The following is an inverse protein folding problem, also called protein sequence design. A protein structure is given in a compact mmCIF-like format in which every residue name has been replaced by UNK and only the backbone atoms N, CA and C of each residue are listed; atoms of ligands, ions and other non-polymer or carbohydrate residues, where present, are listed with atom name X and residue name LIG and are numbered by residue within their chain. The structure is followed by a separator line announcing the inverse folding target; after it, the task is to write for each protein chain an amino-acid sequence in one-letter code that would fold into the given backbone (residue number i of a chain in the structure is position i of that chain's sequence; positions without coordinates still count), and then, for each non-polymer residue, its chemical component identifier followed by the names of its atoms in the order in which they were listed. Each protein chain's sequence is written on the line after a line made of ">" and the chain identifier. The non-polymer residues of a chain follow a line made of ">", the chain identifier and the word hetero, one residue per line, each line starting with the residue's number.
data_IF_517828711793
#
_entry.id   IF_517828711793
#
_cell.length_a   1.000
_cell.length_b   1.000
_cell.length_c   1.000
_cell.angle_alpha   90.00
_cell.angle_beta   90.00
_cell.angle_gamma   90.00
#
_symmetry.space_group_name_H-M   'P 1'
#
loop_
_entity.id
_entity.type
_entity.pdbx_description
1 polymer ?
#
# COMPACT_ATOMS: atom_id res chain seq x y z
N UNK A 1 -84.17 -63.58 51.85
CA UNK A 1 -83.65 -61.90 52.09
C UNK A 1 -82.27 -61.44 51.81
N UNK A 2 -81.42 -62.37 52.85
CA UNK A 2 -80.31 -61.48 52.75
C UNK A 2 -79.25 -61.96 51.51
N UNK A 3 -78.84 -63.14 50.63
CA UNK A 3 -78.33 -63.28 49.57
C UNK A 3 -78.71 -62.43 48.52
N UNK A 4 -79.70 -62.01 48.56
CA UNK A 4 -80.22 -60.83 47.44
C UNK A 4 -79.55 -59.17 47.29
N UNK A 5 -79.40 -59.00 48.75
CA UNK A 5 -79.36 -57.87 49.27
C UNK A 5 -77.98 -57.78 49.06
N UNK A 6 -76.75 -58.23 49.26
CA UNK A 6 -75.34 -58.74 49.50
C UNK A 6 -74.93 -58.95 47.99
N UNK A 7 -75.67 -59.57 47.27
CA UNK A 7 -75.23 -59.60 45.40
C UNK A 7 -75.68 -58.05 44.77
N UNK A 8 -76.90 -57.40 45.42
CA UNK A 8 -76.93 -56.19 44.95
C UNK A 8 -76.16 -55.30 45.53
N UNK A 9 -75.64 -55.41 46.48
CA UNK A 9 -74.40 -54.72 47.28
C UNK A 9 -73.31 -54.90 46.67
N UNK A 10 -72.87 -56.02 46.20
CA UNK A 10 -71.44 -56.24 45.33
C UNK A 10 -71.56 -55.32 43.90
N UNK A 11 -72.85 -55.69 42.95
CA UNK A 11 -73.04 -55.07 41.78
C UNK A 11 -72.67 -53.70 41.59
N UNK A 12 -73.02 -52.88 42.82
CA UNK A 12 -73.26 -51.22 43.23
C UNK A 12 -71.65 -51.19 43.71
N UNK A 13 -71.38 -51.62 44.18
CA UNK A 13 -69.86 -51.69 44.73
C UNK A 13 -68.54 -51.44 43.07
N UNK A 14 -69.05 -52.17 42.29
CA UNK A 14 -68.50 -52.38 41.51
C UNK A 14 -68.77 -51.80 39.93
N UNK A 15 -70.47 -50.93 39.88
CA UNK A 15 -70.60 -49.44 39.51
C UNK A 15 -69.53 -48.51 39.85
N UNK A 16 -69.78 -48.20 40.82
CA UNK A 16 -68.96 -46.98 41.87
C UNK A 16 -67.48 -47.47 41.18
N UNK A 17 -66.42 -48.54 41.69
CA UNK A 17 -65.67 -48.51 40.69
C UNK A 17 -65.45 -48.07 39.58
N UNK A 18 -66.35 -49.04 38.48
CA UNK A 18 -66.24 -48.23 36.73
C UNK A 18 -66.34 -47.18 36.59
N UNK A 19 -67.26 -46.33 36.92
CA UNK A 19 -67.70 -44.44 37.51
C UNK A 19 -66.40 -44.08 37.89
N UNK A 20 -65.45 -44.43 39.14
CA UNK A 20 -64.57 -43.78 39.58
C UNK A 20 -63.31 -43.67 38.68
N UNK A 21 -63.18 -45.30 38.20
CA UNK A 21 -62.43 -45.25 36.98
C UNK A 21 -62.60 -44.50 35.94
N UNK A 22 -63.47 -44.34 35.55
CA UNK A 22 -63.94 -43.74 34.37
C UNK A 22 -63.88 -42.14 34.03
N UNK A 23 -64.49 -41.43 35.43
CA UNK A 23 -64.31 -40.26 35.78
C UNK A 23 -62.44 -39.37 35.74
N UNK A 24 -61.95 -40.61 36.13
CA UNK A 24 -60.32 -40.15 36.66
C UNK A 24 -59.68 -40.52 35.27
N UNK A 25 -59.89 -41.33 34.14
CA UNK A 25 -60.06 -40.96 33.08
C UNK A 25 -60.44 -39.31 32.16
N UNK A 26 -61.27 -39.58 32.26
CA UNK A 26 -61.88 -38.03 31.73
C UNK A 26 -61.27 -37.09 32.29
N UNK A 27 -60.66 -36.80 33.51
CA UNK A 27 -60.12 -36.07 34.21
C UNK A 27 -58.78 -35.63 34.07
N UNK A 28 -58.31 -37.11 33.46
CA UNK A 28 -56.50 -37.31 33.33
C UNK A 28 -56.33 -36.80 31.38
N UNK A 29 -57.90 -36.97 30.95
CA UNK A 29 -57.37 -36.57 29.21
C UNK A 29 -57.62 -35.11 29.18
N UNK A 30 -58.72 -34.58 29.67
CA UNK A 30 -58.81 -33.52 29.48
C UNK A 30 -57.72 -32.64 30.73
N UNK A 31 -56.73 -32.83 30.84
CA UNK A 31 -55.73 -32.10 31.60
C UNK A 31 -54.54 -32.27 31.00
N UNK A 32 -54.58 -33.68 29.97
CA UNK A 32 -53.63 -33.92 29.09
C UNK A 32 -53.67 -32.75 27.48
N UNK A 33 -55.25 -33.03 27.37
CA UNK A 33 -55.54 -31.81 26.23
C UNK A 33 -55.18 -30.59 26.68
N UNK A 34 -55.73 -30.31 27.75
CA UNK A 34 -54.92 -28.57 28.63
C UNK A 34 -53.60 -28.32 28.28
N UNK A 35 -52.74 -28.99 28.89
CA UNK A 35 -51.27 -28.84 28.81
C UNK A 35 -50.83 -29.06 27.21
N UNK A 36 -51.25 -29.82 26.37
CA UNK A 36 -50.81 -29.90 24.72
C UNK A 36 -51.34 -29.22 24.35
N UNK A 37 -52.48 -28.21 24.10
CA UNK A 37 -53.05 -26.93 23.81
C UNK A 37 -52.33 -25.18 24.18
N UNK A 38 -51.84 -25.71 25.52
CA UNK A 38 -50.79 -24.88 25.94
C UNK A 38 -49.18 -25.31 25.60
N UNK A 39 -49.09 -26.25 25.43
CA UNK A 39 -47.44 -26.50 24.66
C UNK A 39 -47.75 -25.75 23.55
N UNK A 40 -49.08 -26.26 22.64
CA UNK A 40 -49.19 -26.13 21.18
C UNK A 40 -48.98 -24.35 21.23
N UNK A 41 -49.90 -23.50 21.88
CA UNK A 41 -49.59 -22.19 21.80
C UNK A 41 -48.32 -21.34 22.17
N UNK A 42 -47.78 -21.96 22.98
CA UNK A 42 -46.53 -21.61 23.52
C UNK A 42 -45.44 -21.20 21.99
N UNK A 43 -45.33 -22.46 21.41
CA UNK A 43 -44.45 -22.67 20.40
C UNK A 43 -45.09 -22.12 19.17
N UNK A 44 -45.85 -21.71 19.28
CA UNK A 44 -46.48 -20.88 17.83
C UNK A 44 -46.15 -19.42 18.01
N UNK A 45 -46.23 -19.22 19.72
CA UNK A 45 -45.46 -17.97 19.82
C UNK A 45 -44.52 -17.34 19.81
N UNK A 46 -43.56 -18.63 19.79
CA UNK A 46 -41.66 -18.66 20.03
C UNK A 46 -41.84 -18.48 18.25
N UNK A 47 -42.00 -19.12 17.49
CA UNK A 47 -42.38 -19.21 16.20
C UNK A 47 -42.40 -17.62 15.73
N UNK A 48 -43.42 -17.00 16.10
CA UNK A 48 -43.74 -15.86 15.25
C UNK A 48 -42.54 -14.58 16.01
N UNK A 49 -42.06 -14.73 17.26
CA UNK A 49 -40.90 -14.34 17.98
C UNK A 49 -39.64 -14.07 17.09
N UNK A 50 -39.52 -15.54 16.18
CA UNK A 50 -38.32 -15.68 15.86
C UNK A 50 -38.39 -15.10 14.65
N UNK A 51 -39.06 -15.35 13.42
CA UNK A 51 -39.78 -14.51 12.13
C UNK A 51 -39.79 -13.45 13.02
N UNK A 52 -40.57 -12.39 13.55
CA UNK A 52 -40.38 -11.18 13.93
C UNK A 52 -38.42 -10.57 13.79
N UNK A 53 -38.34 -11.39 14.66
CA UNK A 53 -36.69 -10.74 14.73
C UNK A 53 -35.99 -11.33 13.67
N UNK A 54 -35.72 -12.17 13.08
CA UNK A 54 -35.45 -12.19 11.39
C UNK A 54 -35.74 -11.06 10.57
N UNK A 55 -36.67 -10.84 10.84
CA UNK A 55 -37.14 -9.42 9.80
C UNK A 55 -36.73 -8.46 10.70
N UNK A 56 -37.15 -8.09 11.55
CA UNK A 56 -35.57 -6.64 12.33
C UNK A 56 -34.60 -6.68 11.92
N UNK A 57 -33.89 -7.75 11.97
CA UNK A 57 -32.24 -8.22 11.23
C UNK A 57 -32.23 -8.10 9.71
N UNK A 58 -33.11 -8.15 9.30
CA UNK A 58 -32.83 -8.13 7.99
C UNK A 58 -33.33 -6.57 7.54
N UNK A 59 -34.21 -6.15 8.33
CA UNK A 59 -34.64 -4.78 8.35
C UNK A 59 -33.09 -4.01 8.32
N UNK A 60 -32.83 -4.27 9.94
CA UNK A 60 -31.60 -3.56 10.23
C UNK A 60 -30.58 -3.56 9.72
N UNK A 61 -30.26 -4.78 8.56
CA UNK A 61 -29.08 -5.20 7.52
C UNK A 61 -29.13 -4.24 6.26
N UNK A 62 -30.49 -4.04 5.85
CA UNK A 62 -30.85 -3.32 4.47
C UNK A 62 -30.84 -2.31 4.82
N UNK A 63 -30.87 -1.36 6.41
CA UNK A 63 -30.69 -0.04 6.73
C UNK A 63 -29.69 0.09 6.82
N UNK A 64 -28.85 -0.72 7.47
CA UNK A 64 -27.53 -0.31 7.06
C UNK A 64 -26.73 -0.49 6.09
N UNK A 65 -27.26 -1.31 4.98
CA UNK A 65 -26.55 -0.82 3.39
C UNK A 65 -27.25 0.28 2.49
N UNK A 66 -27.55 0.91 3.38
CA UNK A 66 -27.96 2.48 3.07
C UNK A 66 -26.59 3.08 3.04
N UNK A 67 -24.67 2.81 2.44
CA UNK A 67 -24.10 3.44 2.42
C UNK A 67 -24.14 5.29 2.87
N UNK A 68 -25.10 5.20 1.17
CA UNK A 68 -24.96 6.46 0.66
C UNK A 68 -25.67 7.85 1.78
N UNK A 69 -26.57 7.77 2.82
CA UNK A 69 -26.98 8.23 3.76
C UNK A 69 -25.53 9.02 4.98
N UNK A 70 -25.12 7.92 5.38
CA UNK A 70 -23.91 7.66 6.18
C UNK A 70 -23.00 8.73 5.23
N UNK A 71 -22.42 8.89 4.27
CA UNK A 71 -21.70 9.21 3.16
C UNK A 71 -22.23 10.42 2.60
N UNK A 72 -23.80 10.55 2.95
CA UNK A 72 -23.84 12.29 2.89
C UNK A 72 -24.18 12.84 3.84
N UNK A 73 -24.29 12.85 5.26
CA UNK A 73 -23.91 13.16 6.68
C UNK A 73 -22.20 13.69 6.88
N UNK A 74 -21.63 12.70 6.06
CA UNK A 74 -20.27 12.99 6.76
C UNK A 74 -19.77 13.78 5.45
N UNK A 75 -20.45 13.73 4.26
CA UNK A 75 -20.06 14.98 3.44
C UNK A 75 -20.69 16.08 3.53
N UNK A 76 -21.63 16.38 4.64
CA UNK A 76 -22.22 17.86 4.76
C UNK A 76 -20.81 18.25 5.84
N UNK A 77 -20.40 17.34 6.48
CA UNK A 77 -19.42 17.76 7.70
C UNK A 77 -18.36 18.21 7.17
N UNK A 78 -17.97 17.14 5.84
CA UNK A 78 -16.61 17.58 5.22
C UNK A 78 -16.04 18.33 4.10
N UNK A 79 -17.62 19.42 3.97
CA UNK A 79 -17.42 20.20 3.27
C UNK A 79 -17.21 21.76 3.86
N UNK A 80 -16.31 21.51 5.13
CA UNK A 80 -15.63 22.47 5.44
C UNK A 80 -14.79 22.16 5.31
N UNK A 81 -14.33 22.84 3.90
CA UNK A 81 -12.99 22.76 2.94
C UNK A 81 -11.81 23.57 4.21
N UNK A 82 -10.88 23.45 4.80
CA UNK A 82 -10.13 23.98 5.53
C UNK A 82 -8.94 24.03 4.81
N UNK A 83 -8.46 23.25 3.65
CA UNK A 83 -7.25 23.41 3.31
C UNK A 83 -6.92 23.34 1.38
N UNK A 84 -7.56 24.14 0.74
CA UNK A 84 -7.55 24.30 -0.85
C UNK A 84 -7.49 25.71 -0.79
N UNK A 85 -6.70 26.37 -0.61
CA UNK A 85 -6.06 27.92 -1.60
C UNK A 85 -5.06 27.88 -1.43
N UNK A 86 -4.27 26.54 -1.04
CA UNK A 86 -2.52 27.12 -1.60
C UNK A 86 -2.73 27.42 -3.17
N UNK A 87 -3.65 26.55 -3.99
CA UNK A 87 -3.51 26.65 -5.55
C UNK A 87 -4.18 27.75 -6.00
N UNK A 88 -4.97 28.37 -5.74
CA UNK A 88 -6.72 29.29 -5.83
C UNK A 88 -5.93 30.68 -6.07
N UNK A 89 -5.08 30.84 -5.57
CA UNK A 89 -4.15 32.66 -6.00
C UNK A 89 -3.86 32.55 -7.60
N UNK A 90 -3.49 31.68 -7.90
CA UNK A 90 -2.66 31.30 -9.36
C UNK A 90 -4.07 31.29 -10.33
N UNK A 91 -5.19 31.33 -10.29
CA UNK A 91 -6.80 31.15 -10.89
C UNK A 91 -7.49 31.94 -10.75
N UNK A 92 -7.11 32.86 -9.84
CA UNK A 92 -8.59 33.94 -9.43
C UNK A 92 -9.15 34.89 -10.57
N UNK A 93 -8.58 35.13 -12.09
CA UNK A 93 -9.20 35.34 -12.95
C UNK A 93 -10.53 33.92 -13.29
N UNK A 94 -9.90 33.09 -13.66
CA UNK A 94 -11.12 32.24 -13.88
C UNK A 94 -12.06 31.63 -13.03
N UNK A 95 -11.76 32.02 -11.85
CA UNK A 95 -12.85 31.96 -10.50
C UNK A 95 -13.66 32.77 -10.29
N UNK A 96 -13.32 34.15 -10.86
CA UNK A 96 -14.36 35.45 -10.91
C UNK A 96 -15.20 35.23 -12.36
N UNK A 97 -14.36 35.10 -13.35
CA UNK A 97 -15.21 34.94 -14.63
C UNK A 97 -16.18 33.89 -14.66
N UNK A 98 -16.15 32.78 -14.13
CA UNK A 98 -17.22 31.99 -13.95
C UNK A 98 -18.44 31.72 -12.97
N UNK A 99 -19.52 31.86 -13.06
CA UNK A 99 -20.70 32.68 -12.03
C UNK A 99 -20.59 31.25 -11.20
N UNK A 100 -20.79 30.22 -11.88
CA UNK A 100 -20.81 29.12 -10.85
C UNK A 100 -19.37 29.04 -9.41
N UNK A 101 -18.30 29.14 -10.37
CA UNK A 101 -16.63 29.16 -8.81
C UNK A 101 -17.02 30.50 -7.90
N UNK A 102 -16.93 31.57 -8.95
CA UNK A 102 -17.27 32.68 -8.16
C UNK A 102 -18.33 32.39 -7.40
N UNK A 103 -19.52 32.21 -6.91
CA UNK A 103 -20.19 31.58 -5.77
C UNK A 103 -19.92 30.85 -5.10
N UNK A 104 -19.10 29.86 -5.39
CA UNK A 104 -18.49 28.98 -4.02
C UNK A 104 -16.79 29.53 -4.04
N UNK A 105 -15.89 30.20 -4.61
CA UNK A 105 -14.94 30.31 -4.34
C UNK A 105 -14.18 31.63 -4.07
N UNK A 106 -15.26 32.42 -4.25
CA UNK A 106 -15.20 33.98 -4.64
C UNK A 106 -16.53 34.80 -3.61
N UNK A 107 -16.61 34.10 -2.48
CA UNK A 107 -17.73 35.00 -1.76
C UNK A 107 -17.73 36.59 -1.84
N UNK A 108 -18.94 37.26 -1.90
CA UNK A 108 -18.78 38.63 -1.93
C UNK A 108 -17.95 39.39 -3.08
N UNK A 109 -17.04 38.77 -3.88
CA UNK A 109 -16.34 38.95 -5.11
C UNK A 109 -14.89 38.55 -4.31
N UNK A 110 -14.56 38.01 -3.26
CA UNK A 110 -13.48 38.16 -2.88
C UNK A 110 -12.91 36.65 -2.97
N UNK A 111 -11.68 36.23 -3.49
CA UNK A 111 -11.15 34.63 -3.44
C UNK A 111 -10.80 34.22 -2.19
N UNK A 112 -11.46 33.19 -1.70
CA UNK A 112 -10.94 32.87 -0.49
C UNK A 112 -9.53 32.58 -0.38
N UNK A 113 -9.18 32.74 0.96
CA UNK A 113 -7.64 32.83 1.21
C UNK A 113 -7.71 31.38 2.00
N UNK A 114 -6.35 30.82 2.41
CA UNK A 114 -5.90 29.95 3.07
C UNK A 114 -5.83 29.67 4.22
N UNK A 115 -7.26 28.83 4.60
CA UNK A 115 -7.50 29.07 6.00
C UNK A 115 -9.01 28.89 6.45
N UNK A 116 -9.59 29.76 5.30
CA UNK A 116 -10.59 30.80 5.19
C UNK A 116 -11.89 29.16 4.83
N UNK A 117 -13.34 29.55 5.11
CA UNK A 117 -13.95 28.08 5.21
C UNK A 117 -14.59 28.13 3.66
N UNK A 118 -14.53 27.61 2.87
CA UNK A 118 -15.89 27.04 1.63
C UNK A 118 -17.09 26.34 1.87
N UNK A 119 -18.15 26.85 1.30
CA UNK A 119 -18.98 26.20 1.31
C UNK A 119 -19.80 26.33 0.14
N UNK A 120 -20.25 25.02 -0.39
CA UNK A 120 -20.97 24.55 -1.53
C UNK A 120 -22.41 24.02 -1.28
N UNK A 121 -23.39 24.91 -0.92
CA UNK A 121 -25.05 24.02 -0.16
C UNK A 121 -25.68 23.38 -2.04
N UNK A 122 -25.15 23.63 -2.71
CA UNK A 122 -25.86 23.53 -4.27
C UNK A 122 -25.40 21.61 -4.16
N UNK A 123 -24.05 21.30 -4.34
CA UNK A 123 -23.78 20.20 -4.26
C UNK A 123 -24.08 19.54 -3.18
N UNK A 124 -23.86 19.85 -1.95
CA UNK A 124 -24.46 19.18 -0.51
C UNK A 124 -25.80 18.72 -1.09
N UNK A 125 -26.70 19.32 -1.18
CA UNK A 125 -27.94 19.01 -1.58
C UNK A 125 -28.23 18.11 -2.29
N UNK A 126 -26.97 18.20 -3.73
CA UNK A 126 -26.81 16.97 -4.55
C UNK A 126 -26.87 16.08 -4.35
N UNK A 127 -25.28 15.91 -3.70
CA UNK A 127 -24.87 14.79 -2.68
C UNK A 127 -26.40 14.18 -1.81
N UNK A 128 -27.17 14.68 -0.95
CA UNK A 128 -28.12 14.87 -0.17
C UNK A 128 -29.04 13.87 -1.11
N UNK A 129 -29.58 13.95 -2.29
CA UNK A 129 -30.36 13.49 -3.46
C UNK A 129 -30.28 12.70 -4.09
N UNK A 130 -28.44 12.45 -3.97
CA UNK A 130 -27.87 10.77 -4.63
C UNK A 130 -27.89 9.87 -3.14
N UNK A 131 -27.74 10.57 -2.41
CA UNK A 131 -27.54 9.85 -0.89
C UNK A 131 -29.09 8.81 -0.53
N UNK A 132 -30.64 9.91 -0.76
CA UNK A 132 -31.80 9.24 -0.45
C UNK A 132 -32.02 8.06 -1.79
N UNK A 133 -32.00 8.91 -2.72
CA UNK A 133 -32.50 8.29 -3.86
C UNK A 133 -31.48 7.12 -5.02
N UNK A 134 -30.27 7.15 -4.46
CA UNK A 134 -28.84 6.46 -5.23
C UNK A 134 -28.60 7.22 -6.19
N UNK A 135 -27.87 6.31 -7.04
CA UNK A 135 -26.75 7.03 -8.08
C UNK A 135 -28.01 7.03 -9.50
N UNK A 136 -29.29 6.93 -8.99
CA UNK A 136 -30.41 6.93 -10.10
C UNK A 136 -31.11 8.69 -10.27
N UNK A 137 -30.68 9.11 -8.89
CA UNK A 137 -30.77 10.70 -9.07
C UNK A 137 -30.19 11.66 -9.74
N UNK A 138 -29.02 10.92 -10.34
CA UNK A 138 -28.00 11.33 -11.08
C UNK A 138 -28.07 10.94 -12.92
N UNK A 139 -27.83 9.67 -12.86
CA UNK A 139 -28.21 8.90 -13.81
C UNK A 139 -29.72 8.92 -14.56
N UNK A 140 -30.64 9.27 -13.95
CA UNK A 140 -31.98 9.23 -14.45
C UNK A 140 -33.21 10.32 -13.73
N UNK A 141 -32.77 10.96 -13.07
CA UNK A 141 -33.44 12.10 -12.14
C UNK A 141 -32.98 13.60 -12.70
N UNK A 142 -33.39 14.37 -11.17
CA UNK A 142 -33.86 15.69 -11.16
C UNK A 142 -32.08 16.51 -11.34
N UNK A 143 -31.19 15.51 -10.38
CA UNK A 143 -29.77 15.80 -10.13
C UNK A 143 -29.49 15.65 -11.80
N UNK A 144 -29.13 14.78 -12.45
CA UNK A 144 -29.19 14.67 -14.21
C UNK A 144 -29.48 15.49 -14.68
N UNK A 145 -30.93 15.79 -14.91
CA UNK A 145 -31.70 16.74 -15.85
C UNK A 145 -31.04 18.39 -15.33
N UNK A 146 -30.52 18.98 -14.27
CA UNK A 146 -30.07 19.68 -13.89
C UNK A 146 -28.96 19.98 -14.47
N UNK A 147 -27.94 18.63 -14.39
CA UNK A 147 -26.32 18.88 -14.56
C UNK A 147 -26.68 18.78 -16.58
N UNK A 148 -27.47 18.32 -17.27
CA UNK A 148 -27.66 18.11 -18.35
C UNK A 148 -28.08 19.26 -19.46
N UNK A 149 -29.27 20.16 -18.62
CA UNK A 149 -29.23 21.97 -18.79
C UNK A 149 -28.00 22.70 -18.76
N UNK A 150 -27.30 22.60 -17.31
CA UNK A 150 -26.18 23.47 -17.41
C UNK A 150 -25.22 23.16 -18.53
N UNK A 151 -24.34 21.87 -18.40
CA UNK A 151 -23.72 21.26 -19.69
C UNK A 151 -24.28 22.18 -20.95
N UNK A 152 -25.59 22.25 -21.40
CA UNK A 152 -25.95 22.42 -22.52
C UNK A 152 -26.18 23.88 -23.12
N UNK A 153 -26.90 24.62 -21.62
CA UNK A 153 -26.45 25.89 -21.56
C UNK A 153 -25.08 26.61 -21.83
N UNK A 154 -23.96 25.82 -21.56
CA UNK A 154 -22.38 25.93 -21.64
C UNK A 154 -22.18 25.52 -23.57
N UNK A 155 -23.20 25.17 -24.03
CA UNK A 155 -22.94 24.82 -25.01
C UNK A 155 -22.40 23.43 -25.66
N UNK A 156 -22.02 22.51 -24.69
CA UNK A 156 -21.92 20.83 -24.49
C UNK A 156 -23.12 20.28 -25.13
N UNK A 157 -22.82 18.96 -25.63
CA UNK A 157 -23.61 17.81 -26.84
C UNK A 157 -24.36 16.91 -25.06
N UNK A 158 -24.28 16.92 -24.36
CA UNK A 158 -24.61 15.59 -23.21
C UNK A 158 -25.93 16.03 -23.17
N UNK A 159 -26.84 15.13 -23.21
CA UNK A 159 -28.06 14.36 -23.19
C UNK A 159 -28.46 13.13 -21.74
N UNK A 160 -29.45 13.51 -21.42
CA UNK A 160 -30.49 13.06 -20.20
C UNK A 160 -30.06 11.45 -20.59
N UNK A 161 -29.81 11.26 -22.03
CA UNK A 161 -29.70 9.59 -22.72
C UNK A 161 -28.63 9.05 -22.49
N UNK A 162 -27.49 9.76 -22.92
CA UNK A 162 -26.05 10.09 -22.62
C UNK A 162 -25.61 9.32 -20.91
N UNK A 163 -26.62 10.09 -20.21
CA UNK A 163 -26.50 9.35 -19.20
C UNK A 163 -26.94 8.29 -18.42
N UNK A 164 -28.02 7.81 -18.99
CA UNK A 164 -28.79 6.84 -19.21
C UNK A 164 -28.36 5.63 -19.77
N UNK A 165 -27.86 5.80 -20.70
CA UNK A 165 -26.88 4.53 -21.82
C UNK A 165 -25.22 4.49 -20.60
N UNK A 166 -24.99 5.41 -19.98
CA UNK A 166 -23.76 5.60 -19.36
C UNK A 166 -23.75 4.10 -18.20
N UNK A 167 -22.85 2.95 -18.38
CA UNK A 167 -22.58 2.21 -17.80
C UNK A 167 -20.94 1.60 -17.42
N UNK A 168 -21.07 1.69 -16.26
CA UNK A 168 -19.47 1.40 -15.48
C UNK A 168 -19.31 -0.32 -15.83
N UNK A 169 -18.09 -0.52 -16.33
CA UNK A 169 -16.97 -1.60 -17.01
C UNK A 169 -16.32 -2.08 -16.05
N UNK A 170 -16.60 -3.02 -14.89
CA UNK A 170 -15.56 -3.46 -14.51
C UNK A 170 -14.89 -4.55 -14.88
N UNK A 171 -13.83 -4.61 -14.90
CA UNK A 171 -12.64 -5.24 -15.51
C UNK A 171 -11.61 -5.48 -14.54
N UNK A 172 -10.66 -7.06 -14.82
CA UNK A 172 -9.73 -7.54 -13.94
C UNK A 172 -8.95 -6.24 -13.45
N UNK A 173 -7.51 -6.24 -13.05
CA UNK A 173 -6.45 -5.19 -12.65
C UNK A 173 -5.65 -5.96 -13.86
N UNK A 174 -5.48 -5.33 -14.56
CA UNK A 174 -3.97 -5.51 -15.39
C UNK A 174 -2.34 -5.41 -14.31
N UNK A 175 -2.07 -6.78 -14.50
CA UNK A 175 -0.64 -7.60 -13.41
C UNK A 175 0.62 -7.09 -14.19
N UNK A 176 1.67 -5.94 -14.10
CA UNK A 176 2.65 -5.60 -14.35
C UNK A 176 3.65 -6.26 -13.60
N UNK A 177 5.04 -7.30 -13.88
CA UNK A 177 5.99 -7.76 -13.04
C UNK A 177 7.35 -6.55 -13.34
N UNK A 178 7.28 -6.21 -12.07
CA UNK A 178 8.21 -4.98 -11.75
C UNK A 178 9.09 -5.27 -10.35
N UNK A 179 10.22 -5.01 -10.87
CA UNK A 179 11.30 -5.07 -9.56
C UNK A 179 11.26 -6.20 -8.35
N UNK A 180 10.91 -7.53 -9.12
CA UNK A 180 10.39 -8.69 -8.31
C UNK A 180 8.95 -8.98 -7.67
N UNK A 181 8.18 -7.72 -7.99
CA UNK A 181 7.16 -7.85 -7.21
C UNK A 181 5.87 -7.82 -8.73
N UNK A 182 4.57 -8.59 -8.46
CA UNK A 182 3.84 -8.30 -9.30
C UNK A 182 2.49 -6.76 -8.60
N UNK A 183 2.91 -5.85 -9.70
CA UNK A 183 1.93 -4.44 -9.54
C UNK A 183 1.02 -4.49 -10.41
N UNK A 184 -0.40 -4.65 -9.29
CA UNK A 184 -1.82 -4.30 -10.16
C UNK A 184 -2.32 -3.14 -10.17
N UNK A 185 -2.45 -2.48 -11.18
CA UNK A 185 -2.82 -1.71 -11.71
C UNK A 185 -4.32 -1.65 -12.90
N UNK A 186 -4.72 -0.54 -13.20
CA UNK A 186 -5.50 0.12 -14.06
C UNK A 186 -5.61 -0.23 -15.37
N UNK A 187 -6.66 -1.03 -16.18
CA UNK A 187 -6.44 -1.37 -17.29
C UNK A 187 -6.81 -0.20 -18.23
N UNK A 188 -6.63 -0.69 -19.67
CA UNK A 188 -7.24 0.68 -20.25
C UNK A 188 -8.94 1.21 -19.97
N UNK A 189 -9.11 2.23 -20.44
CA UNK A 189 -8.41 3.34 -21.12
C UNK A 189 -7.11 3.89 -20.02
N UNK A 190 -7.03 3.70 -19.64
CA UNK A 190 -5.98 4.27 -18.29
C UNK A 190 -4.31 3.84 -18.65
N UNK A 191 -3.52 4.35 -18.54
CA UNK A 191 -2.42 4.98 -19.45
C UNK A 191 -1.20 4.57 -18.11
N UNK A 192 -1.72 4.86 -16.88
CA UNK A 192 -0.50 5.13 -15.32
C UNK A 192 0.10 3.50 -15.76
N UNK A 193 -0.85 2.08 -15.94
CA UNK A 193 -0.12 1.03 -15.21
C UNK A 193 0.87 0.59 -16.82
N UNK A 194 0.13 0.84 -18.06
CA UNK A 194 0.90 0.94 -19.00
C UNK A 194 2.44 1.74 -19.30
N UNK A 195 2.54 2.96 -18.82
CA UNK A 195 3.30 3.58 -18.15
C UNK A 195 4.33 3.08 -18.16
N UNK A 196 4.13 3.11 -17.03
CA UNK A 196 4.71 2.02 -15.50
C UNK A 196 5.83 0.88 -16.21
N UNK A 197 4.40 0.43 -16.82
CA UNK A 197 5.56 -1.47 -17.40
C UNK A 197 6.82 -0.93 -18.44
N UNK A 198 6.61 0.09 -18.91
CA UNK A 198 7.43 0.71 -20.09
C UNK A 198 8.89 1.24 -19.64
N UNK A 199 8.61 2.20 -18.72
CA UNK A 199 9.42 2.66 -18.13
C UNK A 199 10.69 1.31 -17.37
N UNK A 200 9.98 0.47 -16.93
CA UNK A 200 10.53 -0.75 -16.09
C UNK A 200 11.11 -1.23 -17.39
N UNK A 201 10.78 -1.67 -18.37
CA UNK A 201 11.59 -2.46 -19.58
C UNK A 201 12.54 -1.76 -19.99
N UNK A 202 12.84 -0.33 -20.30
CA UNK A 202 14.02 0.51 -20.66
C UNK A 202 14.64 0.55 -19.30
N UNK A 203 14.67 0.72 -18.67
CA UNK A 203 15.65 0.61 -17.31
C UNK A 203 16.13 -0.74 -17.47
N UNK A 204 15.55 -1.75 -17.66
CA UNK A 204 16.36 -3.08 -17.77
C UNK A 204 17.13 -3.29 -18.82
N UNK A 205 16.73 -2.71 -20.17
CA UNK A 205 17.49 -2.51 -21.11
C UNK A 205 18.75 -1.68 -20.94
N UNK A 206 18.34 -0.40 -20.48
CA UNK A 206 19.41 0.59 -19.91
C UNK A 206 20.93 -0.19 -18.90
N UNK A 207 20.33 -0.76 -17.68
CA UNK A 207 21.42 -2.23 -17.10
C UNK A 207 22.36 -2.51 -17.62
N UNK A 208 21.60 -3.46 -18.44
CA UNK A 208 22.01 -4.48 -19.19
C UNK A 208 23.23 -4.45 -19.97
N UNK A 209 22.84 -2.75 -20.98
CA UNK A 209 24.04 -1.95 -21.52
C UNK A 209 24.85 -1.97 -21.00
N UNK A 210 24.82 -1.07 -19.57
CA UNK A 210 26.00 -0.41 -18.77
C UNK A 210 26.69 -1.76 -18.10
N UNK A 211 26.03 -2.51 -17.63
CA UNK A 211 26.86 -3.75 -17.50
C UNK A 211 28.24 -4.29 -18.77
N UNK A 212 27.51 -4.35 -20.10
CA UNK A 212 28.21 -4.80 -21.41
C UNK A 212 29.48 -3.39 -21.41
N UNK A 213 29.11 -2.16 -21.51
CA UNK A 213 30.14 -0.92 -21.07
C UNK A 213 31.07 -1.05 -19.97
N UNK A 214 30.45 -1.81 -19.08
CA UNK A 214 31.48 -1.72 -18.13
C UNK A 214 32.40 -2.55 -17.86
N UNK A 215 32.37 -3.44 -18.80
CA UNK A 215 33.16 -4.97 -18.90
C UNK A 215 34.13 -4.60 -19.78
N UNK A 216 33.38 -3.87 -20.84
CA UNK A 216 34.07 -3.34 -21.98
C UNK A 216 35.37 -2.83 -21.34
N UNK A 217 35.12 -1.36 -20.80
CA UNK A 217 35.95 -0.52 -20.01
C UNK A 217 36.90 -1.02 -19.49
N UNK A 218 36.58 -2.40 -18.44
CA UNK A 218 37.30 -3.03 -17.25
C UNK A 218 38.59 -3.55 -18.75
N UNK A 219 38.13 -4.56 -19.54
CA UNK A 219 39.18 -5.32 -20.66
C UNK A 219 39.87 -4.34 -21.27
N UNK A 220 39.36 -2.83 -21.55
CA UNK A 220 40.37 -1.70 -22.15
C UNK A 220 41.33 -1.44 -21.40
N UNK A 221 40.97 -0.76 -19.73
CA UNK A 221 41.99 -0.60 -19.03
C UNK A 221 43.20 -2.10 -18.43
N UNK A 222 42.69 -2.83 -18.40
CA UNK A 222 43.24 -3.99 -18.34
C UNK A 222 44.56 -4.25 -19.53
N UNK A 223 43.98 -4.11 -21.02
CA UNK A 223 45.23 -4.17 -21.97
C UNK A 223 46.12 -3.04 -21.35
N UNK A 224 45.39 -1.75 -21.39
CA UNK A 224 46.21 -0.65 -20.80
C UNK A 224 47.40 -1.00 -20.41
N UNK A 225 47.46 -1.57 -18.95
CA UNK A 225 48.51 -1.91 -17.81
C UNK A 225 48.84 -3.28 -18.32
N UNK A 226 48.56 -4.10 -19.51
CA UNK A 226 49.48 -5.34 -19.77
C UNK A 226 50.78 -4.06 -21.21
N UNK A 227 49.85 -3.10 -22.20
CA UNK A 227 50.73 -1.98 -22.40
C UNK A 227 52.19 -1.41 -21.48
N UNK A 228 51.57 -0.74 -20.62
CA UNK A 228 52.57 -0.55 -20.29
C UNK A 228 53.35 -1.31 -19.29
N UNK A 229 53.09 -2.71 -18.49
CA UNK A 229 54.44 -3.65 -18.19
C UNK A 229 54.68 -3.94 -19.16
N UNK A 230 54.29 -4.57 -20.59
CA UNK A 230 55.72 -4.86 -21.94
C UNK A 230 56.49 -3.73 -22.13
N UNK A 231 56.20 -2.19 -21.56
CA UNK A 231 57.26 -1.22 -21.71
C UNK A 231 57.92 -1.24 -20.61
N UNK A 232 57.84 -1.84 -19.31
CA UNK A 232 58.90 -1.74 -18.21
C UNK A 232 59.97 -2.92 -18.41
N UNK A 233 60.04 -4.48 -18.71
CA UNK A 233 60.45 -5.39 -18.83
C UNK A 233 60.79 -5.32 -19.91
N UNK A 234 62.33 -5.39 -19.77
CA UNK A 234 63.43 -5.54 -21.36
C UNK A 234 63.26 -6.72 -22.22
N UNK A 235 63.16 -6.67 -22.93
CA UNK A 235 63.21 -7.92 -24.07
C UNK A 235 61.92 -8.70 -24.47
N UNK A 236 60.74 -8.24 -24.25
CA UNK A 236 59.63 -8.32 -24.73
C UNK A 236 59.20 -8.16 -26.22
N UNK A 237 59.50 -9.06 -27.22
CA UNK A 237 59.20 -8.89 -28.13
C UNK A 237 57.50 -9.57 -28.55
N UNK A 238 56.75 -7.98 -28.60
CA UNK A 238 54.92 -8.64 -28.73
C UNK A 238 54.83 -9.94 -29.24
N UNK A 239 54.11 -11.18 -28.32
CA UNK A 239 53.13 -12.16 -28.52
C UNK A 239 52.59 -12.21 -27.38
N UNK A 240 51.28 -12.22 -27.11
CA UNK A 240 50.17 -12.82 -26.32
C UNK A 240 50.08 -12.09 -24.61
N UNK A 241 49.38 -11.83 -24.18
CA UNK A 241 48.75 -11.30 -23.24
C UNK A 241 49.72 -12.26 -22.11
N UNK A 242 49.40 -13.81 -21.90
CA UNK A 242 49.95 -14.78 -21.37
C UNK A 242 51.41 -14.72 -21.19
N UNK A 243 51.76 -15.01 -22.52
CA UNK A 243 53.27 -14.91 -22.45
C UNK A 243 54.17 -13.26 -21.77
N UNK A 244 53.79 -12.78 -22.00
CA UNK A 244 54.07 -10.94 -21.47
C UNK A 244 53.83 -11.33 -19.73
N UNK A 245 52.82 -11.81 -19.12
CA UNK A 245 52.72 -12.24 -17.77
C UNK A 245 53.67 -13.22 -17.08
N UNK A 246 53.66 -14.23 -18.12
CA UNK A 246 54.88 -15.20 -17.44
C UNK A 246 56.32 -14.78 -17.90
N UNK A 247 56.58 -14.35 -18.92
CA UNK A 247 57.83 -13.54 -18.92
C UNK A 247 58.19 -12.56 -18.04
N UNK A 248 57.39 -11.36 -17.17
CA UNK A 248 57.29 -10.67 -16.35
C UNK A 248 57.79 -11.20 -15.08
N UNK A 249 56.98 -12.40 -14.81
CA UNK A 249 56.80 -13.06 -13.42
C UNK A 249 58.35 -14.24 -13.55
N UNK A 250 58.87 -14.16 -14.75
CA UNK A 250 60.30 -15.00 -14.38
C UNK A 250 61.49 -13.84 -14.64
N UNK A 251 61.16 -13.01 -14.88
CA UNK A 251 61.75 -11.57 -14.55
C UNK A 251 62.36 -11.01 -13.25
N UNK A 252 60.84 -10.95 -12.82
CA UNK A 252 60.83 -10.52 -10.86
C UNK A 252 61.53 -11.34 -10.33
N UNK A 253 61.33 -13.30 -10.60
CA UNK A 253 61.98 -13.83 -9.62
C UNK A 253 63.66 -13.80 -10.01
N UNK A 254 64.38 -13.55 -10.96
CA UNK A 254 65.68 -13.65 -11.47
C UNK A 254 65.89 -12.00 -10.60
N UNK A 255 65.50 -11.64 -10.53
CA UNK A 255 65.52 -10.15 -9.87
C UNK A 255 65.01 -10.27 -8.11
N UNK A 256 64.62 -10.98 -7.80
CA UNK A 256 64.48 -11.09 -6.43
C UNK A 256 65.81 -11.91 -5.76
N UNK A 257 66.11 -13.07 -6.93
CA UNK A 257 67.15 -14.26 -6.79
C UNK A 257 68.71 -13.25 -6.67
N UNK A 258 68.99 -12.46 -7.40
CA UNK A 258 69.31 -11.10 -7.72
C UNK A 258 69.74 -10.41 -6.65
N UNK A 259 68.80 -10.00 -5.95
CA UNK A 259 68.88 -9.20 -4.98
C UNK A 259 68.84 -9.89 -3.55
N UNK A 260 68.91 -11.24 -3.73
CA UNK A 260 69.37 -12.00 -2.25
C UNK A 260 70.75 -12.25 -2.10
N UNK A 261 70.78 -12.36 -3.62
CA UNK A 261 72.80 -11.96 -3.47
C UNK A 261 73.64 -11.48 -3.04
N UNK A 262 73.25 -10.35 -3.94
CA UNK A 262 73.39 -9.24 -3.21
C UNK A 262 73.43 -8.53 -2.12
N UNK A 263 71.98 -9.32 -1.08
CA UNK A 263 72.00 -8.82 0.20
C UNK A 263 72.75 -9.93 0.63
N UNK A 264 73.34 -11.36 0.36
CA UNK A 264 74.02 -11.54 0.81
C UNK A 264 75.32 -11.40 0.89
N UNK A 265 75.86 -10.89 -0.35
CA UNK A 265 77.10 -10.15 -0.60
C UNK A 265 77.31 -9.14 0.61
N UNK A 266 76.49 -8.46 0.47
CA UNK A 266 76.35 -7.40 1.52
C UNK A 266 76.06 -7.34 2.82
N UNK A 267 75.84 -8.98 3.36
CA UNK A 267 75.86 -9.08 4.32
C UNK A 267 77.00 -9.99 4.98
N UNK A 268 77.93 -10.47 4.23
CA UNK A 268 79.16 -11.06 3.89
C UNK A 268 80.07 -9.72 3.93
N UNK A 269 79.94 -8.72 3.40
CA UNK A 269 80.79 -7.55 3.60
C UNK A 269 80.25 -6.97 4.81
N UNK A 270 79.13 -6.93 5.41
CA UNK A 270 78.97 -6.78 6.73
C UNK A 270 79.23 -7.12 7.93
N UNK A 271 79.87 -8.53 7.53
CA UNK A 271 80.57 -9.17 8.67
C UNK A 271 82.05 -8.76 9.03
N UNK A 272 82.31 -8.09 7.66
CA UNK A 272 83.34 -6.87 8.32
C UNK A 272 83.31 -5.83 8.68
N UNK A 273 82.31 -5.44 8.63
CA UNK A 273 82.11 -4.11 9.03
C UNK A 273 80.43 -3.89 9.85
N UNK A 274 80.43 -3.19 11.15
CA UNK A 274 79.54 -2.92 11.95
C UNK A 274 78.94 -3.54 12.78
N UNK A 275 79.07 -4.07 14.14
CA UNK A 275 78.95 -3.97 15.70
C UNK A 275 77.89 -2.40 15.47
N UNK A 276 76.76 -2.27 16.22
CA UNK A 276 76.21 -0.97 16.74
C UNK A 276 74.56 -0.82 15.63
N UNK A 277 73.49 -0.67 15.60
CA UNK A 277 73.13 -0.79 17.27
C UNK A 277 71.49 -0.77 16.46
N UNK A 278 70.88 -1.35 18.01
CA UNK A 278 69.70 -1.20 17.83
C UNK A 278 68.37 0.03 17.66
N UNK A 279 66.67 -0.09 17.65
CA UNK A 279 66.07 -0.92 18.67
C UNK A 279 64.64 0.05 18.77
N UNK A 280 63.71 -0.90 18.67
CA UNK A 280 62.78 -0.03 19.50
C UNK A 280 61.29 -0.15 18.19
N UNK A 281 60.35 -1.55 18.76
CA UNK A 281 59.43 -1.82 19.65
C UNK A 281 57.88 -0.67 19.11
N UNK A 282 56.75 -0.97 18.37
CA UNK A 282 56.01 -2.03 18.98
C UNK A 282 55.34 -0.78 20.42
N UNK A 283 53.92 -0.61 20.13
CA UNK A 283 52.91 -1.36 20.64
C UNK A 283 51.67 -0.53 20.21
N UNK A 284 50.68 -1.35 20.05
CA UNK A 284 49.42 -1.07 20.06
C UNK A 284 48.56 -0.86 21.16
N UNK A 285 47.44 0.22 21.52
CA UNK A 285 46.11 -0.02 22.21
C UNK A 285 45.00 -0.11 21.69
N UNK A 286 44.08 -1.17 21.22
CA UNK A 286 42.99 -0.65 21.02
C UNK A 286 41.68 -0.66 22.20
N UNK A 287 40.69 0.38 22.03
CA UNK A 287 39.94 0.46 22.66
C UNK A 287 38.20 0.54 22.21
N UNK A 288 37.48 -0.63 21.94
CA UNK A 288 36.12 -0.64 21.06
C UNK A 288 35.26 0.05 22.66
N UNK A 289 33.92 0.54 21.77
CA UNK A 289 33.24 0.76 22.45
C UNK A 289 31.80 0.38 21.66
N UNK A 290 30.74 -0.43 21.38
CA UNK A 290 29.27 -0.47 20.91
C UNK A 290 28.68 0.47 21.45
N UNK A 291 28.34 1.03 20.63
CA UNK A 291 26.66 1.95 20.76
C UNK A 291 26.16 1.75 19.33
N UNK A 292 25.21 0.33 19.38
CA UNK A 292 24.54 0.09 18.00
C UNK A 292 23.05 0.92 17.36
N UNK A 293 23.51 2.37 17.55
CA UNK A 293 22.32 2.88 16.96
C UNK A 293 21.83 3.07 15.51
N UNK A 294 21.02 1.93 15.43
CA UNK A 294 21.20 1.49 13.70
C UNK A 294 21.08 3.02 12.83
N UNK A 295 22.25 3.38 12.31
CA UNK A 295 22.07 4.59 11.33
C UNK A 295 21.09 4.31 9.88
N UNK A 296 20.89 5.36 9.11
CA UNK A 296 20.20 5.33 8.12
C UNK A 296 20.99 4.94 7.65
N UNK A 297 20.79 3.76 6.24
CA UNK A 297 21.55 3.28 5.08
C UNK A 297 20.92 4.04 3.73
N UNK A 298 21.98 4.81 3.43
CA UNK A 298 22.52 6.57 2.33
C UNK A 298 23.61 5.36 1.23
N UNK A 299 22.38 5.12 0.13
CA UNK A 299 22.83 5.04 -1.04
C UNK A 299 22.90 6.75 -1.98
N UNK A 300 24.24 7.17 -2.48
CA UNK A 300 24.18 7.77 -3.31
C UNK A 300 24.57 7.39 -4.44
N UNK A 301 24.08 7.87 -5.81
CA UNK A 301 24.10 7.31 -7.18
C UNK A 301 24.76 8.51 -8.48
N UNK A 302 25.40 8.99 -8.21
CA UNK A 302 25.69 10.34 -9.71
C UNK A 302 25.54 9.99 -10.46
N UNK A 303 24.97 10.59 -11.60
CA UNK A 303 24.83 10.55 -12.98
C UNK A 303 24.78 11.97 -13.89
N UNK A 304 26.19 12.27 -13.85
CA UNK A 304 26.27 13.63 -14.89
C UNK A 304 26.05 14.54 -13.97
N UNK A 305 24.82 15.40 -14.49
CA UNK A 305 24.27 16.81 -13.30
C UNK A 305 23.08 16.13 -12.40
N UNK A 306 22.99 14.66 -12.00
CA UNK A 306 21.63 14.37 -11.52
C UNK A 306 22.75 13.56 -10.26
N UNK A 307 22.22 13.87 -9.02
CA UNK A 307 22.23 13.28 -7.78
C UNK A 307 21.05 11.98 -7.49
N UNK A 308 20.92 10.50 -7.58
CA UNK A 308 20.02 9.80 -6.80
C UNK A 308 20.13 9.38 -4.96
N UNK A 309 19.70 10.16 -3.98
CA UNK A 309 19.89 10.03 -2.74
C UNK A 309 18.75 8.96 -2.82
N UNK A 310 18.68 7.70 -1.87
CA UNK A 310 18.39 7.11 -1.45
C UNK A 310 18.47 6.66 0.24
N UNK A 311 17.53 6.90 1.13
CA UNK A 311 17.91 6.83 2.21
C UNK A 311 16.84 5.87 2.94
N UNK A 312 17.16 5.27 3.54
CA UNK A 312 16.75 3.66 4.52
C UNK A 312 16.52 4.43 6.12
N UNK A 313 15.64 4.22 6.47
CA UNK A 313 15.60 4.52 7.68
C UNK A 313 14.76 3.84 8.55
N UNK A 314 14.30 3.95 9.99
CA UNK A 314 13.26 3.22 10.79
C UNK A 314 11.85 3.98 10.51
N UNK A 315 11.50 4.11 10.75
CA UNK A 315 10.00 5.16 10.76
C UNK A 315 9.93 5.91 12.24
N UNK A 316 10.51 7.29 11.87
CA UNK A 316 10.34 8.43 12.86
C UNK A 316 9.63 9.19 12.43
N UNK A 317 9.03 9.89 13.28
CA UNK A 317 8.30 11.32 12.80
C UNK A 317 9.08 12.50 12.51
N UNK A 318 8.48 12.84 10.84
CA UNK A 318 9.29 14.59 10.58
C UNK A 318 11.30 14.11 9.81
N UNK A 319 11.22 13.02 9.53
CA UNK A 319 12.56 12.52 8.95
C UNK A 319 12.47 12.97 7.19
N UNK A 320 11.46 12.74 6.92
CA UNK A 320 11.35 13.51 5.21
C UNK A 320 11.67 14.93 5.33
N UNK A 321 10.93 15.74 6.14
CA UNK A 321 11.10 17.36 6.61
C UNK A 321 12.52 17.57 6.93
N UNK A 322 13.25 17.14 8.18
CA UNK A 322 14.53 17.00 8.07
C UNK A 322 15.21 16.42 7.15
N UNK A 323 15.15 15.54 5.77
CA UNK A 323 16.13 15.20 4.63
C UNK A 323 15.99 16.09 3.97
N UNK A 324 14.92 16.61 4.04
CA UNK A 324 15.06 17.99 2.36
C UNK A 324 15.31 18.70 3.06
N UNK A 325 14.94 19.45 3.82
CA UNK A 325 15.64 20.84 4.87
C UNK A 325 17.79 21.12 4.77
N UNK A 326 17.72 19.31 4.86
CA UNK A 326 19.13 19.33 5.19
C UNK A 326 20.02 19.30 3.35
N UNK A 327 19.26 18.69 2.56
CA UNK A 327 19.79 18.30 0.74
C UNK A 327 19.64 19.82 0.31
N UNK A 328 18.41 20.77 0.95
CA UNK A 328 18.58 22.32 0.56
C UNK A 328 19.50 22.94 1.00
N UNK A 329 20.12 22.67 2.23
CA UNK A 329 21.50 23.27 2.15
C UNK A 329 23.01 22.76 1.59
N UNK A 330 22.80 22.10 0.74
CA UNK A 330 24.08 21.88 -0.38
C UNK A 330 23.53 22.64 -1.51
N UNK A 331 22.83 23.41 -1.59
CA UNK A 331 22.29 24.07 -2.91
C UNK A 331 21.80 22.98 -3.98
N UNK A 332 21.39 21.82 -3.63
CA UNK A 332 20.95 21.04 -4.59
C UNK A 332 19.31 20.93 -4.93
N UNK A 333 18.82 21.21 -6.05
CA UNK A 333 17.43 21.50 -6.51
C UNK A 333 16.36 20.05 -6.43
N UNK A 334 15.82 19.72 -5.63
CA UNK A 334 14.80 18.75 -5.78
C UNK A 334 14.13 18.66 -6.76
N UNK A 335 13.96 17.41 -7.63
CA UNK A 335 13.88 17.82 -9.00
C UNK A 335 12.46 16.97 -8.90
N UNK A 336 12.06 15.29 -7.72
CA UNK A 336 11.56 14.76 -7.47
C UNK A 336 12.32 13.91 -6.02
N UNK A 337 10.61 13.91 -5.19
CA UNK A 337 10.91 13.16 -3.65
C UNK A 337 10.17 11.68 -3.81
N UNK A 338 10.18 10.89 -2.80
CA UNK A 338 9.38 9.68 -3.06
C UNK A 338 9.57 8.76 -1.65
N UNK A 339 8.54 9.09 -0.96
CA UNK A 339 8.28 8.25 0.17
C UNK A 339 7.83 6.94 0.61
N UNK A 340 8.10 5.81 0.21
CA UNK A 340 7.43 4.42 0.64
C UNK A 340 7.75 3.92 1.63
N UNK A 341 6.41 3.33 2.65
CA UNK A 341 6.84 2.50 3.89
C UNK A 341 6.86 1.49 3.61
N UNK A 342 7.70 0.09 3.63
CA UNK A 342 7.76 -0.91 3.73
C UNK A 342 6.98 -1.55 4.99
N UNK A 343 6.03 -2.75 4.39
CA UNK A 343 5.36 -3.40 5.74
C UNK A 343 6.51 -4.18 6.45
N UNK A 344 6.19 -4.55 7.43
CA UNK A 344 7.03 -5.41 8.32
C UNK A 344 6.59 -7.12 7.62
N UNK A 345 6.88 -7.85 7.25
CA UNK A 345 6.67 -9.19 6.97
C UNK A 345 6.22 -9.87 7.73
N UNK A 346 5.04 -10.30 7.69
CA UNK A 346 3.95 -11.46 8.61
C UNK A 346 5.01 -12.44 8.66
N UNK A 347 5.76 -12.26 10.34
CA UNK A 347 6.01 -13.37 11.29
C UNK A 347 4.69 -14.11 11.79
#
# INVERSE_FOLDING_TARGET
>A
MSVLVEAQGEQLDNIESHVERASSYVRGGTRHLEVAKKLQRNSRNWYCFEILLLLIIIAAVVLSIRPWKFIADKLNKMLTITKAAATMDYRSDSITSDPGLQNVYAPNGKVLESGDTCYNKELANSLETIAEQGPQAFYSGVVGEKFVKDVRNSGGILTMDDLKSYKVEVTEAMAVNAMGYTILGMPPPSSGTLGISLGWTNARLSKAQDHIMAERKRREKLSQRFIALSALVPGLKKIDKASVLGDAIKYLKQLQEKVKTLEEQTRRKSTESVALANKSSSDDHAASIHVEESLPEIEVRISDKDILIRIHCEKRKEVIEKTLAEIEKFQLSIINSTAMTFGTSLE
#
